data_IF_979824336403
#
_entry.id   IF_979824336403
#
_cell.length_a   1.000
_cell.length_b   1.000
_cell.length_c   1.000
_cell.angle_alpha   90.00
_cell.angle_beta   90.00
_cell.angle_gamma   90.00
#
_symmetry.space_group_name_H-M   'P 1'
#
loop_
_entity.id
_entity.type
_entity.pdbx_description
1 polymer ?
#
# COMPACT_ATOMS: atom_id res chain seq x y z
N UNK A 1 -34.16 -27.40 -8.86
CA UNK A 1 -35.20 -25.65 -8.59
C UNK A 1 -34.43 -24.92 -7.73
N UNK A 2 -33.74 -24.85 -8.25
CA UNK A 2 -32.23 -23.57 -7.58
C UNK A 2 -32.81 -22.51 -6.93
N UNK A 3 -33.05 -22.04 -5.25
CA UNK A 3 -33.20 -20.90 -4.97
C UNK A 3 -32.18 -20.60 -4.22
N UNK A 4 -31.17 -20.13 -4.71
CA UNK A 4 -29.73 -19.17 -4.03
C UNK A 4 -30.06 -17.78 -3.44
N UNK A 5 -30.07 -17.92 -2.12
CA UNK A 5 -30.37 -16.68 -1.53
C UNK A 5 -29.12 -16.28 -1.76
N UNK A 6 -29.04 -15.15 -2.38
CA UNK A 6 -28.00 -13.92 -2.17
C UNK A 6 -28.26 -13.26 -0.66
N UNK A 7 -27.28 -13.51 0.54
CA UNK A 7 -27.59 -12.07 1.40
C UNK A 7 -26.54 -10.90 0.66
N UNK A 8 -27.23 -10.33 0.81
CA UNK A 8 -26.96 -8.75 1.17
C UNK A 8 -25.68 -8.18 2.06
N UNK A 9 -24.63 -9.11 2.35
CA UNK A 9 -23.73 -8.32 3.22
C UNK A 9 -23.00 -6.62 2.83
N UNK A 10 -23.84 -5.81 3.65
CA UNK A 10 -23.59 -4.01 3.40
C UNK A 10 -22.07 -3.91 4.36
N UNK A 11 -21.03 -4.02 3.77
CA UNK A 11 -19.70 -3.44 4.42
C UNK A 11 -20.06 -2.09 4.59
N UNK A 12 -20.17 -1.52 5.62
CA UNK A 12 -20.27 -0.06 6.50
C UNK A 12 -18.77 -0.23 6.66
N UNK A 13 -17.67 0.37 5.86
CA UNK A 13 -16.51 0.55 6.04
C UNK A 13 -16.11 2.16 6.60
N UNK A 14 -16.10 2.19 8.26
CA UNK A 14 -15.51 3.55 8.46
C UNK A 14 -14.24 3.62 8.86
N UNK A 15 -14.15 4.68 7.48
CA UNK A 15 -12.78 4.69 7.40
C UNK A 15 -12.54 6.17 8.95
N UNK A 16 -11.81 5.49 9.65
CA UNK A 16 -11.02 6.39 10.74
C UNK A 16 -10.24 6.96 9.69
N UNK A 17 -10.17 8.72 10.33
CA UNK A 17 -8.83 9.29 9.90
C UNK A 17 -7.92 9.58 10.70
N UNK A 18 -7.28 8.59 11.04
CA UNK A 18 -5.91 8.75 12.18
C UNK A 18 -5.11 9.88 10.95
N UNK A 19 -5.55 10.94 12.07
CA UNK A 19 -4.36 12.25 12.36
C UNK A 19 -3.22 11.40 13.13
N UNK A 20 -2.34 11.31 12.76
CA UNK A 20 -0.81 11.58 13.33
C UNK A 20 -0.70 13.16 13.30
N UNK A 21 -0.02 13.83 13.95
CA UNK A 21 0.42 15.07 14.41
C UNK A 21 2.20 14.29 14.36
N UNK A 22 2.62 15.04 12.92
CA UNK A 22 4.07 15.01 12.90
C UNK A 22 4.43 16.15 14.21
N UNK A 23 5.42 16.17 14.97
CA UNK A 23 5.65 16.79 15.52
C UNK A 23 7.04 17.74 14.98
N UNK A 24 7.02 18.58 14.56
CA UNK A 24 8.44 19.26 14.50
C UNK A 24 7.92 20.62 14.90
N UNK A 25 9.61 21.00 15.54
CA UNK A 25 9.92 22.25 15.82
C UNK A 25 9.99 23.41 15.82
N UNK A 26 10.06 24.67 16.30
CA UNK A 26 10.37 26.41 15.69
C UNK A 26 9.07 26.33 14.46
N UNK A 27 7.95 26.91 15.51
CA UNK A 27 7.06 27.64 14.68
C UNK A 27 7.15 28.78 13.74
N UNK A 28 7.64 29.01 12.72
CA UNK A 28 7.56 29.78 11.64
C UNK A 28 6.24 29.69 11.46
N UNK A 29 4.82 31.17 11.34
CA UNK A 29 3.99 30.58 11.13
C UNK A 29 3.63 30.86 9.90
N UNK A 30 2.43 29.68 9.19
CA UNK A 30 2.67 29.07 8.34
C UNK A 30 1.93 30.49 7.62
N UNK A 31 1.93 30.47 6.05
CA UNK A 31 1.47 31.16 5.32
C UNK A 31 -0.01 30.42 4.63
N UNK A 32 -0.77 31.54 4.17
CA UNK A 32 -2.17 30.78 3.67
C UNK A 32 -2.04 30.20 2.58
N UNK A 33 -2.78 29.50 2.63
CA UNK A 33 -2.22 28.57 0.90
C UNK A 33 -3.84 27.84 0.76
N UNK A 34 -3.91 27.55 -0.91
CA UNK A 34 -5.13 26.82 -1.16
C UNK A 34 -4.68 24.88 -0.99
N UNK A 35 -5.77 24.04 -0.45
CA UNK A 35 -5.32 23.13 -0.48
C UNK A 35 -6.78 22.37 -1.43
N UNK A 36 -6.20 21.30 -2.12
CA UNK A 36 -6.79 20.61 -2.56
C UNK A 36 -6.88 19.23 -2.21
N UNK A 37 -7.78 18.21 -2.47
CA UNK A 37 -7.96 17.56 -1.31
C UNK A 37 -9.06 16.70 -2.76
N UNK A 38 -8.68 15.38 -2.88
CA UNK A 38 -9.49 14.55 -3.90
C UNK A 38 -10.54 13.29 -3.66
N UNK A 39 -11.79 13.26 -3.72
CA UNK A 39 -12.12 11.91 -3.29
C UNK A 39 -12.36 11.22 -5.28
N UNK A 40 -12.06 9.86 -5.24
CA UNK A 40 -12.21 8.52 -5.68
C UNK A 40 -13.12 7.94 -5.66
N UNK A 41 -13.68 7.68 -4.16
CA UNK A 41 -14.72 6.85 -4.20
C UNK A 41 -15.87 6.31 -4.91
N UNK A 42 -16.18 7.13 -6.33
CA UNK A 42 -17.28 7.01 -7.22
C UNK A 42 -16.66 6.89 -8.67
N UNK A 43 -15.11 7.10 -8.32
CA UNK A 43 -14.45 6.72 -9.51
C UNK A 43 -14.69 5.52 -10.62
N UNK A 44 -14.41 4.80 -10.16
CA UNK A 44 -14.95 3.06 -10.40
C UNK A 44 -16.21 2.67 -10.84
N UNK A 45 -17.18 3.68 -10.28
CA UNK A 45 -19.02 3.17 -10.54
C UNK A 45 -19.39 4.13 -11.93
N UNK A 46 -18.94 5.81 -12.09
CA UNK A 46 -19.18 6.45 -12.97
C UNK A 46 -18.39 7.24 -13.24
N UNK A 47 -16.89 6.82 -13.14
CA UNK A 47 -15.86 8.14 -13.57
C UNK A 47 -15.81 9.15 -13.02
N UNK A 48 -16.53 9.75 -11.80
CA UNK A 48 -16.04 11.03 -11.52
C UNK A 48 -15.73 10.79 -10.49
N UNK A 49 -14.86 12.16 -10.19
CA UNK A 49 -14.27 12.12 -9.49
C UNK A 49 -14.36 13.69 -8.34
N UNK A 50 -14.62 13.69 -6.83
CA UNK A 50 -14.64 14.71 -6.50
C UNK A 50 -13.35 15.42 -6.00
N UNK A 51 -14.02 17.08 -6.23
CA UNK A 51 -12.28 17.59 -5.39
C UNK A 51 -13.15 18.69 -4.66
N UNK A 52 -12.51 18.54 -3.46
CA UNK A 52 -12.78 20.04 -2.54
C UNK A 52 -11.52 20.77 -2.51
N UNK A 53 -12.01 22.33 -2.49
CA UNK A 53 -10.94 23.28 -2.93
C UNK A 53 -10.90 24.20 -0.88
N UNK A 54 -9.76 24.71 -0.63
CA UNK A 54 -10.15 24.81 0.57
C UNK A 54 -8.97 25.73 0.95
N UNK A 55 -9.38 26.59 2.06
CA UNK A 55 -8.21 27.81 2.23
C UNK A 55 -8.18 27.54 3.89
N UNK A 56 -6.18 27.10 3.93
CA UNK A 56 -5.25 27.13 5.23
C UNK A 56 -5.15 27.87 5.86
N UNK A 57 -4.66 27.79 6.83
CA UNK A 57 -3.75 29.15 7.49
C UNK A 57 -4.20 30.27 7.47
N UNK A 58 -5.88 30.57 7.28
CA UNK A 58 -6.65 31.90 7.38
C UNK A 58 -6.54 32.58 8.87
N UNK A 59 -5.77 33.98 8.19
CA UNK A 59 -5.56 35.06 9.86
C UNK A 59 -7.11 35.60 9.92
N UNK A 60 -6.98 36.42 9.00
CA UNK A 60 -8.01 36.96 8.29
C UNK A 60 -9.29 36.30 8.09
N UNK A 61 -10.65 36.65 7.76
CA UNK A 61 -11.73 36.83 7.16
C UNK A 61 -11.50 37.42 5.82
N UNK A 62 -12.38 36.93 4.56
CA UNK A 62 -12.08 37.47 3.20
C UNK A 62 -13.96 37.90 2.75
N UNK A 63 -13.82 38.79 2.28
CA UNK A 63 -14.78 39.29 1.53
C UNK A 63 -14.77 39.20 0.09
N UNK A 64 -13.70 38.74 -1.01
CA UNK A 64 -13.67 38.54 -1.82
C UNK A 64 -12.66 37.44 -1.96
N UNK A 65 -12.86 36.48 -3.32
CA UNK A 65 -11.84 35.50 -3.72
C UNK A 65 -12.11 35.20 -5.28
N UNK A 66 -11.45 35.04 -6.01
CA UNK A 66 -11.26 34.57 -7.29
C UNK A 66 -10.28 33.72 -7.13
N UNK A 67 -10.74 31.87 -8.34
CA UNK A 67 -9.53 31.72 -8.10
C UNK A 67 -9.59 31.10 -9.90
N UNK A 68 -8.23 30.38 -10.40
CA UNK A 68 -8.57 29.79 -11.70
C UNK A 68 -8.34 28.64 -11.78
N UNK A 69 -9.51 27.94 -12.41
CA UNK A 69 -9.25 26.35 -12.68
C UNK A 69 -8.17 25.59 -13.85
N UNK A 70 -7.59 24.89 -13.65
CA UNK A 70 -6.51 24.22 -15.00
C UNK A 70 -7.09 22.84 -15.12
N UNK A 71 -7.30 22.21 -15.60
CA UNK A 71 -7.83 20.64 -15.89
C UNK A 71 -7.47 20.34 -17.62
N UNK A 72 -7.22 19.49 -18.03
CA UNK A 72 -6.91 18.67 -19.19
C UNK A 72 -8.56 17.99 -19.85
N UNK A 73 -8.71 19.07 -20.98
CA UNK A 73 -10.16 19.31 -21.53
C UNK A 73 -10.00 17.68 -22.63
N UNK A 74 -9.15 16.98 -22.51
CA UNK A 74 -9.02 16.18 -23.80
C UNK A 74 -9.28 14.65 -22.68
N UNK A 75 -9.10 14.99 -21.28
CA UNK A 75 -9.03 13.89 -20.28
C UNK A 75 -11.08 13.68 -19.62
N UNK A 76 -11.68 15.16 -19.30
CA UNK A 76 -12.16 15.72 -18.85
C UNK A 76 -13.60 16.08 -19.46
N UNK A 77 -14.65 15.94 -19.24
CA UNK A 77 -15.80 16.64 -19.47
C UNK A 77 -15.82 18.14 -19.34
N UNK A 78 -16.26 18.63 -20.18
CA UNK A 78 -16.72 19.92 -19.96
C UNK A 78 -17.17 20.52 -18.21
N UNK A 79 -15.95 21.28 -17.38
CA UNK A 79 -16.56 22.00 -16.46
C UNK A 79 -17.40 22.97 -16.60
N UNK A 80 -18.93 23.07 -15.96
CA UNK A 80 -20.19 23.99 -15.83
C UNK A 80 -20.15 24.28 -14.16
N UNK A 81 -20.90 25.32 -14.25
CA UNK A 81 -21.36 25.94 -12.93
C UNK A 81 -22.50 24.90 -12.25
N UNK A 82 -22.32 24.13 -12.81
CA UNK A 82 -23.67 22.84 -12.43
C UNK A 82 -22.95 21.92 -11.44
N UNK A 83 -21.44 21.94 -11.99
CA UNK A 83 -20.41 20.92 -11.36
C UNK A 83 -19.43 21.19 -9.93
N UNK A 84 -20.01 22.39 -9.41
CA UNK A 84 -20.09 23.05 -8.29
C UNK A 84 -21.05 23.19 -7.34
N UNK A 85 -20.72 22.97 -5.66
CA UNK A 85 -21.55 23.10 -5.06
C UNK A 85 -20.46 23.81 -3.64
N UNK A 86 -21.04 24.48 -3.05
CA UNK A 86 -20.79 24.92 -1.75
C UNK A 86 -21.45 24.87 -0.55
N UNK A 87 -20.84 24.64 0.67
CA UNK A 87 -21.19 25.14 2.03
C UNK A 87 -20.79 26.03 2.92
N UNK A 88 -21.05 27.63 2.00
CA UNK A 88 -20.47 28.55 2.60
C UNK A 88 -21.53 29.34 3.03
N UNK A 89 -21.26 30.25 3.95
CA UNK A 89 -22.57 30.91 5.07
C UNK A 89 -23.30 31.30 4.01
N UNK A 90 -24.91 31.53 4.12
CA UNK A 90 -25.50 31.88 2.97
C UNK A 90 -26.41 33.49 3.63
N UNK A 91 -26.16 33.55 5.15
CA UNK A 91 -26.06 34.98 5.36
C UNK A 91 -25.15 35.83 4.79
N UNK A 92 -23.85 35.64 5.04
CA UNK A 92 -23.10 36.55 4.45
C UNK A 92 -22.83 36.24 3.04
N UNK A 93 -23.44 35.34 2.29
CA UNK A 93 -22.46 35.03 0.72
C UNK A 93 -23.59 36.15 0.20
N UNK A 94 -23.13 36.37 -0.95
CA UNK A 94 -23.38 37.73 -1.91
C UNK A 94 -23.47 36.97 -3.05
N UNK A 95 -22.38 36.63 -3.46
CA UNK A 95 -22.57 36.08 -4.59
C UNK A 95 -21.25 34.84 -4.93
N UNK A 96 -21.79 33.44 -5.56
CA UNK A 96 -20.73 32.74 -5.98
C UNK A 96 -20.92 32.21 -7.28
N UNK A 97 -19.95 31.94 -8.32
CA UNK A 97 -20.35 31.87 -9.41
C UNK A 97 -18.61 31.22 -10.03
N UNK A 98 -18.91 30.42 -11.15
CA UNK A 98 -17.92 29.96 -12.26
C UNK A 98 -18.60 29.89 -13.61
N UNK A 99 -17.56 30.75 -14.48
CA UNK A 99 -17.15 31.05 -15.75
C UNK A 99 -16.46 30.53 -16.56
N UNK A 100 -16.85 29.27 -17.44
CA UNK A 100 -16.36 28.26 -18.04
C UNK A 100 -15.00 28.95 -19.19
N UNK A 101 -15.80 30.12 -19.63
CA UNK A 101 -14.81 31.01 -20.63
C UNK A 101 -13.53 31.16 -20.16
N UNK A 102 -13.88 31.62 -19.00
CA UNK A 102 -12.63 32.41 -18.07
C UNK A 102 -11.79 31.39 -17.50
N UNK A 103 -12.60 30.07 -16.84
CA UNK A 103 -12.08 29.20 -15.65
C UNK A 103 -11.98 29.77 -14.71
N UNK A 104 -12.87 30.48 -14.30
CA UNK A 104 -12.76 31.19 -12.78
C UNK A 104 -14.14 31.02 -11.65
N UNK A 105 -13.43 30.74 -10.74
CA UNK A 105 -14.46 30.80 -9.72
C UNK A 105 -14.68 32.53 -9.01
N UNK A 106 -15.56 32.83 -9.18
CA UNK A 106 -15.66 34.35 -8.04
C UNK A 106 -16.79 33.94 -6.97
N UNK A 107 -15.85 34.38 -5.80
CA UNK A 107 -17.11 34.14 -4.29
C UNK A 107 -17.10 36.08 -4.16
N UNK A 108 -18.11 36.35 -3.58
CA UNK A 108 -18.00 37.76 -2.63
C UNK A 108 -18.93 37.24 -1.56
N UNK A 109 -18.60 38.20 -0.93
CA UNK A 109 -19.42 38.38 0.91
C UNK A 109 -20.02 39.76 0.80
N UNK A 110 -21.14 39.73 1.44
CA UNK A 110 -21.67 41.34 1.76
C UNK A 110 -21.31 41.76 2.95
N UNK A 111 -19.91 40.83 4.09
CA UNK A 111 -19.29 40.99 5.13
C UNK A 111 -18.43 40.04 5.07
N UNK A 112 -17.07 40.40 6.16
CA UNK A 112 -15.67 39.41 5.89
C UNK A 112 -16.28 37.94 6.36
N UNK A 113 -16.23 37.24 5.74
CA UNK A 113 -16.72 35.93 6.10
C UNK A 113 -15.45 35.26 6.44
N UNK A 114 -15.43 34.14 7.36
CA UNK A 114 -14.31 32.66 7.49
C UNK A 114 -14.62 31.66 6.97
N UNK A 115 -13.50 31.83 6.05
CA UNK A 115 -13.79 30.80 4.97
C UNK A 115 -12.70 29.49 4.93
N UNK A 116 -12.88 27.98 5.35
CA UNK A 116 -12.31 26.92 5.55
C UNK A 116 -12.07 26.15 4.12
N UNK A 117 -13.69 26.00 4.03
CA UNK A 117 -13.78 25.50 2.48
C UNK A 117 -14.30 26.64 1.72
N UNK A 118 -13.74 26.50 0.00
CA UNK A 118 -14.30 27.04 -0.78
C UNK A 118 -15.44 26.39 -1.90
N UNK A 119 -15.10 25.80 -1.99
CA UNK A 119 -16.23 25.16 -2.73
C UNK A 119 -15.39 23.34 -2.45
N UNK A 120 -16.56 22.56 -3.24
CA UNK A 120 -16.65 21.36 -4.19
C UNK A 120 -16.87 21.23 -5.64
N UNK A 121 -16.11 20.54 -6.28
CA UNK A 121 -15.77 20.78 -7.76
C UNK A 121 -16.26 18.55 -8.37
N UNK A 122 -17.16 18.71 -9.33
CA UNK A 122 -17.49 16.69 -9.32
C UNK A 122 -16.38 17.28 -11.06
N UNK A 123 -15.50 16.60 -11.17
CA UNK A 123 -14.62 15.98 -12.29
C UNK A 123 -15.39 14.63 -12.87
N UNK A 124 -15.68 14.73 -13.73
CA UNK A 124 -16.04 13.50 -14.74
C UNK A 124 -15.12 13.69 -15.47
N UNK A 125 -14.31 12.18 -15.90
CA UNK A 125 -13.88 11.53 -17.01
C UNK A 125 -14.26 11.42 -18.18
N UNK A 126 -13.75 11.62 -19.15
CA UNK A 126 -14.06 11.34 -20.62
C UNK A 126 -14.55 9.15 -20.61
N UNK A 127 -15.14 8.58 -21.16
CA UNK A 127 -15.62 7.48 -21.58
C UNK A 127 -14.52 6.59 -21.84
N UNK A 128 -13.84 7.39 -23.01
CA UNK A 128 -12.63 6.70 -23.92
C UNK A 128 -11.64 6.87 -23.10
N UNK A 129 -11.01 6.75 -21.63
CA UNK A 129 -10.06 7.59 -21.19
C UNK A 129 -10.07 5.90 -20.14
N UNK A 130 -8.95 5.45 -20.13
CA UNK A 130 -8.60 4.61 -18.91
C UNK A 130 -7.75 5.06 -17.92
N UNK A 131 -6.83 5.58 -17.86
CA UNK A 131 -5.92 6.20 -17.22
C UNK A 131 -5.16 7.47 -17.20
N UNK A 132 -5.53 7.71 -15.49
CA UNK A 132 -5.70 9.66 -15.18
C UNK A 132 -4.40 9.67 -14.58
N UNK A 133 -3.71 8.63 -14.07
CA UNK A 133 -2.65 8.56 -13.31
C UNK A 133 -1.38 9.58 -13.38
N UNK A 134 -1.18 10.64 -14.40
CA UNK A 134 -0.34 11.78 -14.83
C UNK A 134 -0.72 12.99 -15.14
N UNK A 135 -2.44 13.19 -14.97
CA UNK A 135 -2.82 14.07 -14.57
C UNK A 135 -3.01 14.76 -13.75
N UNK A 136 -3.15 15.89 -14.16
CA UNK A 136 -2.93 17.05 -12.93
C UNK A 136 -4.36 17.96 -13.10
N UNK A 137 -4.68 18.66 -12.09
CA UNK A 137 -5.40 19.47 -12.45
C UNK A 137 -5.08 20.87 -10.74
N UNK A 138 -5.10 22.13 -11.53
CA UNK A 138 -4.44 23.02 -10.82
C UNK A 138 -5.49 24.46 -10.29
N UNK A 139 -5.33 24.77 -9.13
CA UNK A 139 -5.79 26.00 -8.84
C UNK A 139 -4.69 27.15 -9.07
N UNK A 140 -4.80 27.97 -9.89
CA UNK A 140 -3.88 29.06 -10.02
C UNK A 140 -4.83 30.48 -9.72
N UNK A 141 -4.03 31.29 -8.83
CA UNK A 141 -4.49 32.31 -7.77
C UNK A 141 -4.81 33.65 -8.81
N UNK A 142 -6.18 33.94 -7.72
CA UNK A 142 -6.96 35.10 -8.55
C UNK A 142 -6.87 36.06 -6.99
N UNK A 143 -6.93 37.13 -6.92
CA UNK A 143 -6.96 38.19 -6.19
C UNK A 143 -7.93 37.49 -4.77
N UNK A 144 -7.57 37.59 -3.55
CA UNK A 144 -8.42 37.03 -2.27
C UNK A 144 -8.59 38.54 -1.75
N UNK A 145 -8.95 38.98 -1.06
CA UNK A 145 -9.34 40.60 -0.34
C UNK A 145 -10.12 40.81 0.89
N UNK A 146 -9.73 41.20 2.08
CA UNK A 146 -10.67 41.93 3.29
C UNK A 146 -10.93 43.34 3.10
N UNK A 147 -12.23 43.69 3.20
CA UNK A 147 -12.10 45.09 3.29
C UNK A 147 -12.47 45.60 4.67
N UNK A 148 -12.68 44.94 5.38
CA UNK A 148 -12.55 45.29 6.86
C UNK A 148 -10.80 45.42 7.25
N UNK A 149 -10.02 44.84 7.29
CA UNK A 149 -9.11 44.99 7.03
C UNK A 149 -8.08 45.63 6.28
N UNK A 150 -8.79 45.94 4.85
CA UNK A 150 -7.91 46.55 4.35
C UNK A 150 -6.77 45.86 3.64
N UNK A 151 -6.57 44.59 3.17
CA UNK A 151 -5.51 43.63 3.20
C UNK A 151 -5.97 42.65 1.78
N UNK A 152 -4.92 42.49 1.28
CA UNK A 152 -5.07 41.07 -0.14
C UNK A 152 -4.43 40.44 0.53
N UNK A 153 -4.76 39.13 0.30
CA UNK A 153 -3.61 37.63 0.69
C UNK A 153 -3.92 37.03 -0.39
N UNK A 154 -2.00 36.48 -0.50
CA UNK A 154 -1.93 36.19 -1.69
C UNK A 154 -1.50 34.30 -1.75
N UNK A 155 -2.58 33.81 -2.67
CA UNK A 155 -1.91 32.21 -2.55
C UNK A 155 -0.85 31.91 -3.76
N UNK A 156 -0.07 30.48 -3.27
CA UNK A 156 0.49 30.14 -4.49
C UNK A 156 -0.44 29.48 -5.12
N UNK A 157 0.42 28.98 -6.49
CA UNK A 157 -0.44 27.80 -7.47
C UNK A 157 -0.23 26.95 -6.68
N UNK A 158 -1.66 26.05 -6.28
CA UNK A 158 -1.19 24.13 -6.27
C UNK A 158 -1.72 23.57 -7.31
N UNK A 159 -1.39 22.58 -7.23
CA UNK A 159 -1.60 21.32 -8.43
C UNK A 159 -1.84 19.89 -7.55
N UNK A 160 -2.55 19.41 -7.72
CA UNK A 160 -3.47 17.97 -7.18
C UNK A 160 -2.46 16.74 -8.69
N UNK A 161 -2.50 16.14 -8.41
CA UNK A 161 -2.25 15.03 -9.71
C UNK A 161 -3.06 13.53 -9.35
N UNK A 162 -4.00 13.08 -10.34
CA UNK A 162 -4.76 11.92 -10.18
C UNK A 162 -4.34 10.35 -10.14
N UNK A 163 -2.70 10.48 -9.87
CA UNK A 163 -2.35 9.33 -8.94
C UNK A 163 -3.30 8.54 -8.11
N UNK A 164 -3.20 7.55 -8.15
CA UNK A 164 -3.92 6.49 -7.05
C UNK A 164 -2.89 6.98 -5.80
N UNK A 165 -3.13 7.69 -4.91
CA UNK A 165 -2.95 7.60 -3.82
C UNK A 165 -2.29 5.93 -3.35
N UNK A 166 -0.95 5.62 -3.51
CA UNK A 166 -0.71 4.48 -3.10
C UNK A 166 0.22 4.89 -1.39
N UNK A 167 -0.79 5.27 -0.80
CA UNK A 167 -0.66 5.04 0.37
C UNK A 167 -0.90 3.78 0.79
N UNK A 168 -1.04 2.41 0.06
CA UNK A 168 -1.34 1.35 0.70
C UNK A 168 -0.13 0.88 0.86
N UNK A 169 -0.21 0.60 2.22
CA UNK A 169 1.29 0.33 2.74
C UNK A 169 1.91 -1.17 1.65
N UNK A 170 2.95 -1.30 1.12
CA UNK A 170 4.01 -1.86 0.55
C UNK A 170 3.52 -3.40 1.16
N UNK A 171 2.92 -4.37 0.81
CA UNK A 171 3.07 -5.71 0.83
C UNK A 171 4.55 -6.60 1.66
N UNK A 172 4.59 -6.75 3.22
CA UNK A 172 6.18 -6.63 3.75
C UNK A 172 5.71 -8.07 4.24
N UNK A 173 7.26 -8.87 4.35
CA UNK A 173 7.26 -10.08 4.76
C UNK A 173 8.55 -10.05 5.83
N UNK A 174 8.35 -10.14 7.12
CA UNK A 174 9.83 -9.99 8.12
C UNK A 174 9.66 -11.28 8.94
N UNK A 175 10.67 -11.68 9.62
CA UNK A 175 10.87 -12.67 11.17
C UNK A 175 12.01 -12.13 11.80
N UNK A 176 11.66 -12.80 13.25
CA UNK A 176 12.80 -12.90 13.67
C UNK A 176 13.20 -13.95 13.81
N UNK A 177 13.03 -15.40 13.58
CA UNK A 177 13.31 -16.74 13.75
C UNK A 177 13.76 -17.01 12.61
N UNK A 178 13.72 -16.88 11.60
CA UNK A 178 14.10 -17.69 10.17
C UNK A 178 15.36 -16.67 9.53
N UNK A 179 15.36 -17.13 8.71
CA UNK A 179 16.31 -16.21 7.11
C UNK A 179 15.73 -15.93 6.06
N UNK A 180 15.31 -14.57 5.46
CA UNK A 180 14.89 -14.43 4.16
C UNK A 180 16.01 -14.28 3.49
N UNK A 181 16.45 -14.20 2.42
CA UNK A 181 17.39 -13.58 1.71
C UNK A 181 18.66 -13.78 2.29
N UNK A 182 19.86 -13.00 1.48
CA UNK A 182 21.03 -12.91 1.60
C UNK A 182 21.53 -11.58 2.82
N UNK A 183 20.87 -10.81 1.75
CA UNK A 183 21.36 -8.98 2.20
C UNK A 183 20.63 -8.88 3.66
N UNK A 184 19.48 -8.34 3.88
CA UNK A 184 18.13 -8.42 5.00
C UNK A 184 17.85 -9.83 5.00
N UNK A 185 18.91 -10.66 6.12
CA UNK A 185 17.78 -11.94 6.47
C UNK A 185 16.86 -11.60 7.37
N UNK A 186 16.44 -10.53 7.64
CA UNK A 186 15.08 -10.62 8.79
C UNK A 186 13.92 -10.13 7.75
N UNK A 187 14.05 -9.43 7.28
CA UNK A 187 12.91 -8.15 6.14
C UNK A 187 12.90 -8.97 4.19
N UNK A 188 12.27 -9.06 3.88
CA UNK A 188 11.92 -9.12 2.93
C UNK A 188 12.32 -8.49 1.75
N UNK A 189 13.26 -8.68 0.72
CA UNK A 189 13.82 -7.61 -0.41
C UNK A 189 13.39 -8.46 -1.64
N UNK A 190 12.75 -7.36 -2.89
CA UNK A 190 12.72 -7.92 -4.15
C UNK A 190 13.60 -8.24 -4.55
N UNK A 191 13.65 -9.66 -5.24
CA UNK A 191 14.17 -10.36 -5.70
C UNK A 191 14.84 -12.02 -4.41
N UNK A 192 14.37 -11.63 -3.34
CA UNK A 192 14.47 -12.27 -2.80
C UNK A 192 14.07 -14.05 -3.41
N UNK A 193 14.51 -15.30 -2.94
CA UNK A 193 13.79 -16.62 -3.80
C UNK A 193 13.61 -17.24 -2.31
N UNK A 194 14.12 -17.05 -1.18
CA UNK A 194 14.50 -18.24 -0.44
C UNK A 194 14.02 -17.93 1.48
N UNK A 195 13.50 -18.65 1.98
CA UNK A 195 13.48 -18.16 3.55
C UNK A 195 13.73 -20.43 4.15
N UNK A 196 15.01 -19.50 5.12
CA UNK A 196 15.98 -20.73 5.48
C UNK A 196 15.59 -20.65 6.72
N UNK A 197 16.64 -21.75 7.70
CA UNK A 197 16.74 -22.11 8.83
C UNK A 197 15.66 -22.54 9.71
N UNK A 198 14.32 -23.06 9.33
CA UNK A 198 12.90 -23.95 9.77
C UNK A 198 14.08 -24.77 10.06
N UNK A 199 13.47 -24.98 11.95
CA UNK A 199 13.55 -26.19 12.31
C UNK A 199 12.93 -27.67 11.65
N UNK A 200 13.36 -28.66 12.01
CA UNK A 200 12.85 -30.14 11.35
C UNK A 200 11.62 -30.12 12.55
N UNK A 201 10.34 -30.44 12.02
CA UNK A 201 9.10 -30.80 12.34
C UNK A 201 8.41 -29.82 12.44
N UNK A 202 8.67 -28.38 12.36
CA UNK A 202 8.02 -27.29 12.80
C UNK A 202 6.46 -27.16 12.04
N UNK A 203 5.36 -27.27 12.26
CA UNK A 203 4.36 -27.32 12.08
C UNK A 203 3.59 -26.05 11.06
N UNK A 204 2.55 -26.18 10.23
CA UNK A 204 2.52 -24.52 9.59
C UNK A 204 2.08 -23.77 10.60
N UNK A 205 1.44 -23.99 11.65
CA UNK A 205 0.82 -22.82 12.69
C UNK A 205 1.79 -21.81 13.44
N UNK A 206 2.83 -22.93 13.55
CA UNK A 206 4.34 -22.39 14.40
C UNK A 206 5.04 -21.69 13.36
N UNK A 207 4.76 -22.14 12.11
CA UNK A 207 5.93 -21.34 11.14
C UNK A 207 5.26 -20.02 10.90
N UNK A 208 4.13 -20.27 10.51
CA UNK A 208 3.40 -18.79 10.61
C UNK A 208 3.13 -18.01 11.78
N UNK A 209 3.53 -18.55 12.90
CA UNK A 209 3.18 -17.58 14.05
C UNK A 209 4.74 -16.89 14.38
N UNK A 210 5.61 -17.12 13.86
CA UNK A 210 6.99 -16.38 13.65
C UNK A 210 7.24 -15.25 12.27
N UNK A 211 6.51 -15.47 11.35
CA UNK A 211 6.65 -14.50 10.55
C UNK A 211 4.92 -13.33 10.96
N UNK A 212 6.02 -11.59 10.20
CA UNK A 212 5.02 -11.11 10.28
C UNK A 212 5.33 -9.66 9.19
N UNK A 213 3.67 -9.48 9.11
CA UNK A 213 3.53 -9.50 7.37
C UNK A 213 1.68 -8.79 7.38
N UNK A 214 1.29 -7.50 6.61
CA UNK A 214 -0.14 -7.12 6.07
C UNK A 214 -0.50 -8.10 5.45
N UNK A 215 0.23 -8.94 4.45
CA UNK A 215 -0.60 -9.93 3.97
C UNK A 215 -1.27 -11.48 3.87
N UNK A 216 -1.70 -12.16 3.44
CA UNK A 216 -2.79 -13.59 3.92
C UNK A 216 -1.21 -14.17 3.34
N UNK A 217 -1.15 -15.02 4.58
CA UNK A 217 -0.09 -16.15 4.30
C UNK A 217 -0.93 -17.39 3.60
N UNK A 218 0.17 -17.73 2.55
CA UNK A 218 -0.54 -19.37 1.97
C UNK A 218 0.71 -20.26 2.40
N UNK A 219 1.02 -21.64 2.02
CA UNK A 219 2.06 -22.48 1.97
C UNK A 219 1.28 -23.91 1.11
N UNK A 220 2.18 -23.94 -0.04
CA UNK A 220 1.86 -24.50 -1.14
C UNK A 220 2.95 -26.21 -0.92
N UNK A 221 2.32 -27.26 -1.42
CA UNK A 221 3.24 -28.51 -1.57
C UNK A 221 3.73 -28.41 -2.80
N UNK A 222 4.76 -29.29 -3.77
CA UNK A 222 5.24 -28.70 -4.71
C UNK A 222 4.14 -29.48 -5.69
N UNK A 223 3.14 -30.39 -5.49
CA UNK A 223 1.76 -30.49 -6.11
C UNK A 223 0.48 -29.43 -6.06
N UNK A 224 0.79 -28.38 -5.51
CA UNK A 224 -0.09 -27.43 -5.45
C UNK A 224 -1.37 -27.79 -4.55
N UNK A 225 -0.86 -28.70 -3.30
CA UNK A 225 -1.89 -28.55 -2.51
C UNK A 225 -1.30 -27.78 -1.25
N UNK A 226 -2.60 -26.72 -0.80
CA UNK A 226 -2.28 -26.20 0.54
C UNK A 226 -1.92 -26.83 1.48
N UNK A 227 -0.85 -26.49 2.40
CA UNK A 227 -1.10 -27.17 3.92
C UNK A 227 -1.85 -27.00 4.59
N UNK A 228 -1.83 -27.44 5.52
CA UNK A 228 -2.97 -27.25 6.59
C UNK A 228 -1.96 -27.42 8.11
N UNK A 229 -2.96 -26.49 8.69
CA UNK A 229 -2.13 -26.15 9.97
C UNK A 229 -1.15 -27.03 11.05
N UNK A 230 -1.98 -28.34 11.59
CA UNK A 230 -1.36 -29.21 12.28
C UNK A 230 -0.10 -30.10 10.69
N UNK A 231 0.03 -30.17 9.47
CA UNK A 231 0.86 -30.38 9.48
C UNK A 231 2.34 -30.03 9.26
N UNK A 232 3.26 -30.69 8.63
CA UNK A 232 4.48 -30.03 8.80
C UNK A 232 5.16 -29.17 7.35
N UNK A 233 5.74 -28.42 7.47
CA UNK A 233 6.78 -27.49 6.67
C UNK A 233 8.17 -28.50 6.45
N UNK A 234 7.63 -28.60 4.89
CA UNK A 234 9.25 -29.40 4.83
C UNK A 234 9.84 -28.50 3.30
N UNK A 235 11.25 -29.01 3.04
CA UNK A 235 11.93 -28.44 2.14
C UNK A 235 11.52 -28.20 0.84
N UNK A 236 11.05 -27.27 -0.47
CA UNK A 236 10.89 -27.35 -1.36
C UNK A 236 9.20 -27.03 -1.23
N UNK A 237 8.61 -26.87 -0.33
CA UNK A 237 7.28 -26.20 -0.48
C UNK A 237 7.75 -24.68 0.06
N UNK A 238 6.53 -23.86 -1.39
CA UNK A 238 6.50 -22.11 -1.45
C UNK A 238 5.67 -21.86 -0.25
N UNK A 239 5.90 -20.79 -0.16
CA UNK A 239 5.23 -19.82 0.81
C UNK A 239 4.61 -18.82 -0.30
N UNK A 240 3.59 -18.13 -0.03
CA UNK A 240 3.10 -17.12 -0.92
C UNK A 240 2.56 -16.31 0.11
N UNK A 241 2.28 -14.80 0.32
CA UNK A 241 2.02 -14.26 0.68
C UNK A 241 1.56 -13.03 -0.19
N UNK A 242 0.27 -13.04 0.01
CA UNK A 242 -0.26 -11.47 -0.81
C UNK A 242 -1.43 -10.57 -0.45
N UNK A 243 -1.44 -9.56 -1.04
CA UNK A 243 -2.19 -7.88 -0.23
C UNK A 243 -2.49 -7.59 -1.65
N UNK A 244 -3.63 -7.42 -1.40
CA UNK A 244 -4.20 -6.85 -3.20
C UNK A 244 -3.82 -7.35 -4.53
N UNK A 245 -2.83 -6.64 -5.22
CA UNK A 245 -2.09 -6.95 -6.17
C UNK A 245 -1.07 -7.36 -6.49
N UNK A 246 -0.61 -7.25 -5.14
CA UNK A 246 1.10 -7.97 -4.98
C UNK A 246 1.09 -8.95 -3.99
N UNK A 247 2.65 -9.44 -4.40
CA UNK A 247 2.49 -10.73 -4.18
C UNK A 247 4.06 -11.53 -3.81
N UNK A 248 4.28 -12.08 -2.75
CA UNK A 248 5.91 -12.24 -2.39
C UNK A 248 5.81 -13.67 -2.05
N UNK A 249 6.44 -14.37 -3.20
CA UNK A 249 7.03 -15.92 -2.99
C UNK A 249 8.08 -16.67 -3.00
N UNK A 250 7.92 -17.11 -2.03
CA UNK A 250 9.80 -17.53 -1.32
C UNK A 250 9.75 -19.12 -1.25
N UNK A 251 11.06 -20.10 -1.32
CA UNK A 251 10.93 -21.76 -1.29
C UNK A 251 11.39 -21.67 0.08
N UNK A 252 11.23 -22.85 1.04
CA UNK A 252 11.25 -23.08 1.75
C UNK A 252 12.78 -24.48 2.07
N UNK A 253 13.58 -23.46 2.91
CA UNK A 253 14.64 -24.69 3.28
C UNK A 253 14.44 -24.90 4.46
N UNK A 254 14.35 -26.57 4.76
CA UNK A 254 14.21 -26.36 6.15
C UNK A 254 15.70 -27.26 7.10
N UNK A 255 16.57 -26.97 7.50
CA UNK A 255 17.31 -27.61 7.90
C UNK A 255 17.44 -28.53 8.20
N UNK A 256 18.36 -29.30 7.16
CA UNK A 256 18.56 -31.15 7.17
C UNK A 256 17.13 -31.98 7.08
N UNK A 257 16.31 -31.00 6.42
CA UNK A 257 15.36 -32.18 5.47
C UNK A 257 15.48 -31.55 3.74
N UNK A 258 15.86 -33.07 3.32
CA UNK A 258 16.20 -33.37 2.00
C UNK A 258 15.47 -34.08 1.48
N UNK A 259 14.43 -34.44 1.55
CA UNK A 259 13.27 -35.38 0.80
C UNK A 259 12.15 -34.45 0.87
N UNK A 260 12.14 -33.21 1.30
CA UNK A 260 10.61 -32.48 2.01
C UNK A 260 9.83 -32.91 1.98
N UNK A 261 9.54 -33.49 3.43
CA UNK A 261 9.22 -33.94 4.34
C UNK A 261 8.68 -33.81 5.25
N UNK A 262 9.63 -32.39 5.90
CA UNK A 262 9.52 -31.25 7.43
C UNK A 262 10.65 -32.37 8.59
N UNK A 263 10.86 -33.39 7.97
CA UNK A 263 11.73 -34.24 9.09
C UNK A 263 13.13 -34.55 8.98
N UNK A 264 13.68 -35.02 10.02
CA UNK A 264 15.37 -35.38 9.78
C UNK A 264 15.05 -36.81 10.14
N UNK A 265 15.39 -37.80 8.82
CA UNK A 265 15.55 -39.57 8.84
C UNK A 265 16.48 -39.48 8.47
N UNK A 266 16.29 -41.02 8.17
CA UNK A 266 17.91 -41.76 7.93
C UNK A 266 17.93 -41.90 6.12
N UNK A 267 16.35 -41.28 5.69
CA UNK A 267 16.14 -40.79 4.15
C UNK A 267 17.29 -39.53 4.11
N UNK A 268 17.54 -38.46 4.55
CA UNK A 268 18.05 -37.48 4.60
C UNK A 268 19.65 -37.96 5.14
N UNK A 269 19.75 -38.68 5.69
CA UNK A 269 21.27 -38.79 5.99
C UNK A 269 21.87 -39.74 4.92
N UNK A 270 21.02 -40.68 3.98
CA UNK A 270 21.23 -41.52 2.35
C UNK A 270 21.80 -40.19 1.86
N UNK A 271 20.88 -39.15 1.67
CA UNK A 271 20.83 -38.38 0.67
C UNK A 271 22.46 -37.28 0.68
N UNK A 272 22.50 -37.22 1.71
CA UNK A 272 24.04 -36.49 2.01
C UNK A 272 25.23 -36.90 1.64
N UNK A 273 25.01 -38.02 2.34
CA UNK A 273 25.65 -39.07 1.88
C UNK A 273 26.19 -38.71 0.36
N UNK A 274 25.24 -39.20 -0.25
CA UNK A 274 25.43 -39.18 -2.00
C UNK A 274 25.92 -38.17 -2.85
N UNK A 275 25.40 -36.52 -1.73
CA UNK A 275 25.51 -35.70 -2.29
C UNK A 275 27.44 -35.55 -2.31
N UNK A 276 27.55 -35.97 -1.06
CA UNK A 276 29.47 -35.75 -0.39
C UNK A 276 29.85 -36.83 -1.35
N UNK A 277 29.35 -37.81 -2.02
CA UNK A 277 30.33 -38.94 -2.30
C UNK A 277 29.79 -38.56 -4.34
N UNK A 278 28.98 -37.36 -4.34
CA UNK A 278 29.05 -37.21 -5.89
C UNK A 278 28.16 -37.78 -6.42
N UNK A 279 27.25 -38.69 -6.31
CA UNK A 279 26.27 -39.56 -7.06
C UNK A 279 25.19 -38.73 -7.15
N UNK A 280 24.75 -38.14 -6.39
CA UNK A 280 23.68 -37.16 -5.99
C UNK A 280 23.96 -35.33 -6.17
N UNK A 281 23.21 -34.62 -6.89
CA UNK A 281 23.49 -33.41 -6.89
C UNK A 281 22.39 -32.16 -5.94
N UNK A 282 22.53 -31.96 -4.71
CA UNK A 282 21.44 -30.97 -3.80
C UNK A 282 21.96 -29.63 -4.50
N UNK A 283 20.62 -29.09 -4.67
CA UNK A 283 20.30 -27.52 -5.63
C UNK A 283 19.73 -26.54 -5.06
N UNK A 284 19.42 -25.20 -5.16
CA UNK A 284 18.63 -24.22 -4.33
C UNK A 284 18.58 -24.50 -3.21
N UNK A 285 16.77 -24.79 -2.86
CA UNK A 285 16.36 -24.94 -1.50
C UNK A 285 16.74 -26.33 -0.51
N UNK A 286 16.97 -27.17 -1.68
CA UNK A 286 18.13 -27.78 -0.85
C UNK A 286 19.20 -27.94 -0.31
N UNK A 287 20.33 -27.39 -1.30
CA UNK A 287 21.61 -27.21 -0.92
C UNK A 287 21.22 -26.34 0.00
N UNK A 288 20.72 -25.36 0.54
CA UNK A 288 20.41 -24.43 1.83
C UNK A 288 19.95 -25.08 2.64
N UNK A 289 18.91 -26.16 2.68
CA UNK A 289 18.73 -27.05 3.39
C UNK A 289 19.59 -28.12 4.22
N UNK A 290 20.58 -28.31 3.40
CA UNK A 290 21.95 -29.57 3.36
C UNK A 290 23.28 -28.63 3.93
N UNK A 291 23.74 -27.44 3.87
CA UNK A 291 24.52 -26.36 3.99
C UNK A 291 24.03 -25.83 5.94
N UNK A 292 24.38 -27.07 6.92
CA UNK A 292 24.35 -26.95 7.93
C UNK A 292 25.24 -25.83 9.25
N UNK A 293 26.15 -25.62 8.41
CA UNK A 293 27.43 -24.55 9.11
C UNK A 293 27.33 -23.30 7.99
N UNK A 294 26.47 -22.85 7.20
CA UNK A 294 26.42 -22.25 6.20
C UNK A 294 27.57 -21.76 6.15
N UNK A 295 28.31 -22.44 5.28
CA UNK A 295 29.49 -21.50 4.68
C UNK A 295 29.66 -22.30 2.91
N UNK A 296 28.41 -22.32 2.07
CA UNK A 296 28.18 -22.64 0.96
C UNK A 296 28.35 -23.84 0.51
N UNK A 297 28.95 -24.53 1.15
CA UNK A 297 29.52 -26.16 0.74
C UNK A 297 29.00 -26.99 1.42
N UNK A 298 28.74 -28.36 1.02
CA UNK A 298 28.13 -29.47 1.45
C UNK A 298 29.35 -30.21 1.81
N UNK A 299 29.56 -30.93 3.19
CA UNK A 299 30.74 -31.42 3.57
C UNK A 299 29.98 -32.63 4.39
N UNK A 300 31.58 -33.01 5.07
CA UNK A 300 31.51 -34.25 6.31
C UNK A 300 31.10 -33.70 7.37
N UNK A 301 31.05 -32.21 7.33
CA UNK A 301 30.48 -31.59 8.71
C UNK A 301 29.02 -31.02 8.78
N UNK A 302 28.55 -30.77 7.71
CA UNK A 302 27.52 -30.76 7.98
C UNK A 302 26.32 -32.62 8.18
N UNK A 303 26.99 -33.64 7.62
CA UNK A 303 26.90 -34.58 7.34
C UNK A 303 26.76 -35.28 9.16
N UNK A 304 27.93 -35.14 9.60
CA UNK A 304 27.60 -34.76 11.52
C UNK A 304 26.68 -34.28 12.06
N UNK A 305 26.73 -32.93 11.20
CA UNK A 305 25.64 -32.46 12.38
C UNK A 305 24.55 -32.61 11.82
N UNK A 306 24.00 -33.06 10.44
CA UNK A 306 23.12 -34.54 10.42
C UNK A 306 22.37 -35.17 11.20
N UNK A 307 24.01 -35.94 11.09
CA UNK A 307 23.42 -37.18 12.64
C UNK A 307 23.71 -37.37 13.55
N UNK A 308 23.91 -35.92 14.26
CA UNK A 308 23.37 -35.06 15.53
C UNK A 308 22.15 -34.96 15.70
N UNK A 309 21.78 -34.23 14.76
CA UNK A 309 19.96 -34.40 14.77
C UNK A 309 19.20 -35.29 15.00
N UNK A 310 19.45 -35.75 14.30
CA UNK A 310 18.83 -37.77 13.76
C UNK A 310 18.77 -38.13 15.58
N UNK A 311 20.26 -38.02 16.08
CA UNK A 311 20.13 -38.87 17.30
C UNK A 311 19.72 -37.76 18.35
N UNK A 312 19.41 -36.81 18.30
CA UNK A 312 19.03 -35.85 19.12
C UNK A 312 20.01 -35.26 19.97
N UNK A 313 20.89 -35.03 20.04
CA UNK A 313 21.96 -34.84 20.63
C UNK A 313 22.77 -33.75 20.40
N UNK A 314 21.75 -32.39 19.62
CA UNK A 314 22.36 -30.92 19.90
C UNK A 314 21.22 -30.31 20.51
#
# INVERSE_FOLDING_TARGET
>A
MNKIFKTTIVLVVVLAIIMTPFIYSKATEEKPYIEITKDMTNYEKDKTIELTISLKNMKNKISYIEAYIDYDKEIFEEVTSKDFSNSLNEDTLSYFSYSNKANKIVVEFDEDTEVTELCKLKLKVLDNIEDISTTKFKVSHGNCYSYNDDKTIEFGDVTETFAENNDEEKLYLSTEKYKIGENNIKDYEDGDKYISRITKETKLKDYINNLKTNGEITVTKEDGTKLTEEEYVGTGMKLTVTKDKEKIELKIAVSGDLNGDGKVTATDLSTINQTILKTTKLENEYKLAADLDENNNITATDLSTLNKMLLKIL
#
